data_IF_424190537633
#
_entry.id   IF_424190537633
#
_cell.length_a   1.000
_cell.length_b   1.000
_cell.length_c   1.000
_cell.angle_alpha   90.00
_cell.angle_beta   90.00
_cell.angle_gamma   90.00
#
_symmetry.space_group_name_H-M   'P 1'
#
loop_
_entity.id
_entity.type
_entity.pdbx_description
1 polymer ?
#
# COMPACT_ATOMS: atom_id res chain seq x y z
N UNK A 1 -2.04 -10.39 6.19
CA UNK A 1 -3.48 -9.42 5.50
C UNK A 1 -3.08 -8.42 4.12
N UNK A 2 -3.64 -9.31 2.89
CA UNK A 2 -3.45 -8.05 1.66
C UNK A 2 -3.84 -7.26 1.62
N UNK A 3 -3.29 -6.34 1.17
CA UNK A 3 -4.54 -4.98 1.17
C UNK A 3 -4.24 -4.47 -0.08
N UNK A 4 -5.35 -4.29 -1.22
CA UNK A 4 -5.31 -3.37 -2.21
C UNK A 4 -5.03 -2.08 -2.27
N UNK A 5 -4.66 -1.66 -3.65
CA UNK A 5 -4.47 -0.06 -4.01
C UNK A 5 -5.81 0.81 -2.97
N UNK A 6 -7.11 0.22 -3.54
CA UNK A 6 -8.07 0.93 -2.95
C UNK A 6 -8.43 0.89 -2.03
N UNK A 7 -7.66 0.12 -1.03
CA UNK A 7 -8.08 -0.12 0.50
C UNK A 7 -6.78 1.12 1.05
N UNK A 8 -5.59 1.07 0.11
CA UNK A 8 -4.48 1.68 0.66
C UNK A 8 -5.20 3.73 -0.07
N UNK A 9 -6.00 3.90 -0.83
CA UNK A 9 -6.33 5.13 -1.19
C UNK A 9 -7.23 5.69 -0.45
N UNK A 10 -8.15 4.93 0.44
CA UNK A 10 -9.03 5.08 1.81
C UNK A 10 -8.10 5.80 2.70
N UNK A 11 -6.72 5.11 2.86
CA UNK A 11 -6.13 4.98 4.30
C UNK A 11 -5.28 6.34 4.03
N UNK A 12 -4.72 6.30 3.20
CA UNK A 12 -3.96 7.66 2.85
C UNK A 12 -4.37 8.76 1.73
N UNK A 13 -4.20 9.99 1.48
CA UNK A 13 -4.57 10.79 0.39
C UNK A 13 -3.86 11.07 -0.57
N UNK A 14 -2.17 9.93 -1.07
CA UNK A 14 -1.96 9.86 -1.83
C UNK A 14 -2.75 9.62 -3.35
N UNK A 15 -2.47 10.41 -4.28
CA UNK A 15 -3.02 9.52 -5.24
C UNK A 15 -1.94 9.80 -6.46
N UNK A 16 -2.15 9.91 -8.08
CA UNK A 16 -1.41 9.79 -8.88
C UNK A 16 -0.75 11.30 -9.15
N UNK A 17 0.40 11.46 -9.25
CA UNK A 17 1.61 10.66 -9.28
C UNK A 17 2.52 10.20 -8.39
N UNK A 18 1.92 10.42 -7.26
CA UNK A 18 2.65 10.27 -5.95
C UNK A 18 2.46 8.67 -5.27
N UNK A 19 0.97 8.39 -5.73
CA UNK A 19 1.15 6.78 -4.97
C UNK A 19 1.60 5.71 -5.69
N UNK A 20 2.49 5.28 -5.62
CA UNK A 20 3.97 4.36 -6.03
C UNK A 20 3.74 2.81 -5.77
N UNK A 21 2.66 2.76 -4.97
CA UNK A 21 2.53 1.31 -4.34
C UNK A 21 0.64 0.65 -4.68
N UNK A 22 1.05 -0.60 -5.38
CA UNK A 22 -0.34 -1.42 -6.05
C UNK A 22 -0.93 -2.05 -4.82
N UNK A 23 0.02 -2.90 -4.26
CA UNK A 23 -0.74 -3.61 -2.97
C UNK A 23 0.45 -3.97 -2.46
N UNK A 24 -0.22 -4.19 -0.68
CA UNK A 24 0.86 -4.82 0.53
C UNK A 24 0.09 -6.13 0.51
N UNK A 25 1.34 -6.84 1.05
CA UNK A 25 1.43 -8.23 0.72
C UNK A 25 1.62 -8.70 2.36
N UNK A 26 2.36 -8.29 3.65
CA UNK A 26 2.44 -8.29 4.66
C UNK A 26 2.26 -7.60 5.83
N UNK A 27 2.13 -7.08 6.66
CA UNK A 27 1.90 -5.88 7.87
C UNK A 27 1.65 -6.46 8.97
N UNK A 28 2.85 -6.39 9.92
CA UNK A 28 2.89 -6.22 11.27
C UNK A 28 3.10 -4.85 11.99
N UNK A 29 1.48 -5.00 12.22
CA UNK A 29 1.45 -3.12 12.85
C UNK A 29 2.52 -2.62 13.80
N UNK A 30 2.82 -1.49 13.36
CA UNK A 30 3.90 -1.11 14.60
C UNK A 30 5.38 -1.60 14.37
N UNK A 31 5.75 -2.22 13.96
CA UNK A 31 6.88 -3.16 13.07
C UNK A 31 7.38 -2.98 11.75
N UNK A 32 6.24 -3.39 10.88
CA UNK A 32 7.12 -3.84 9.47
C UNK A 32 5.75 -4.05 8.41
N UNK A 33 5.99 -3.35 7.36
CA UNK A 33 5.07 -3.47 5.90
C UNK A 33 6.51 -4.09 5.26
N UNK A 34 5.47 -4.90 4.40
CA UNK A 34 6.19 -5.32 2.77
C UNK A 34 5.21 -5.08 1.81
N UNK A 35 5.15 -4.49 0.40
CA UNK A 35 4.67 -3.94 -0.04
C UNK A 35 5.43 -3.69 -1.62
N UNK A 36 4.33 -4.46 -2.87
CA UNK A 36 4.59 -4.79 -4.05
C UNK A 36 4.28 -3.11 -5.12
N UNK A 37 5.54 -3.11 -5.51
CA UNK A 37 5.31 -1.68 -7.40
C UNK A 37 5.68 -2.42 -8.32
N UNK A 38 4.87 -2.84 -9.18
CA UNK A 38 5.10 -3.02 -10.67
C UNK A 38 5.68 -2.26 -11.58
N UNK A 39 6.85 -2.45 -12.06
CA UNK A 39 7.53 -0.94 -12.92
C UNK A 39 6.73 -1.47 -14.46
#
# INVERSE_FOLDING_TARGET
>A
MELSIQDIQKIIPHRFPFLLIDRVVDLVPNEKLVAVKNV
#
